data_IF_817924324938
#
_entry.id   IF_817924324938
#
_cell.length_a   1.000
_cell.length_b   1.000
_cell.length_c   1.000
_cell.angle_alpha   90.00
_cell.angle_beta   90.00
_cell.angle_gamma   90.00
#
_symmetry.space_group_name_H-M   'P 1'
#
loop_
_entity.id
_entity.type
_entity.pdbx_description
1 polymer ?
#
# COMPACT_ATOMS: atom_id res chain seq x y z
N UNK A 1 17.86 -17.06 -14.73
CA UNK A 1 16.27 -16.60 -13.96
C UNK A 1 16.47 -15.54 -12.92
N UNK A 2 17.27 -15.90 -11.67
CA UNK A 2 17.61 -14.59 -11.02
C UNK A 2 17.90 -13.81 -10.97
N UNK A 3 18.46 -13.44 -12.80
CA UNK A 3 18.79 -11.95 -13.07
C UNK A 3 17.63 -11.05 -13.81
N UNK A 4 16.30 -11.19 -13.92
CA UNK A 4 15.07 -11.34 -14.57
C UNK A 4 14.55 -10.17 -13.32
N UNK A 5 14.43 -11.10 -12.47
CA UNK A 5 13.87 -11.04 -10.92
C UNK A 5 14.30 -9.76 -10.07
N UNK A 6 15.97 -9.56 -10.34
CA UNK A 6 16.88 -8.70 -9.44
C UNK A 6 16.48 -7.08 -10.62
N UNK A 7 16.63 -7.23 -11.76
CA UNK A 7 16.17 -6.54 -12.94
C UNK A 7 14.83 -5.71 -12.58
N UNK A 8 13.81 -6.75 -12.14
CA UNK A 8 12.11 -6.30 -11.91
C UNK A 8 12.11 -5.84 -10.63
N UNK A 9 12.91 -6.23 -9.66
CA UNK A 9 13.41 -5.49 -8.47
C UNK A 9 13.74 -4.30 -8.80
N UNK A 10 14.76 -3.90 -9.61
CA UNK A 10 15.59 -2.62 -9.60
C UNK A 10 14.53 -1.08 -10.14
N UNK A 11 13.95 -1.99 -11.14
CA UNK A 11 12.68 -1.12 -11.48
C UNK A 11 11.63 -0.50 -10.46
N UNK A 12 10.86 -1.18 -10.14
CA UNK A 12 10.25 -1.27 -8.78
C UNK A 12 11.11 -0.12 -7.95
N UNK A 13 12.25 -0.14 -7.46
CA UNK A 13 12.97 0.67 -6.68
C UNK A 13 13.21 2.37 -7.87
N UNK A 14 13.03 2.57 -9.21
CA UNK A 14 13.07 3.51 -9.70
C UNK A 14 11.31 4.46 -9.87
N UNK A 15 10.82 3.45 -9.35
CA UNK A 15 8.74 3.63 -9.68
C UNK A 15 8.81 4.67 -8.21
N UNK A 16 9.57 4.78 -7.21
CA UNK A 16 9.54 5.49 -5.96
C UNK A 16 8.91 7.03 -6.51
N UNK A 17 9.85 7.44 -7.60
CA UNK A 17 9.89 8.98 -7.86
C UNK A 17 8.26 9.18 -8.57
N UNK A 18 7.62 8.57 -8.64
CA UNK A 18 5.59 8.71 -8.75
C UNK A 18 4.99 8.58 -7.96
N UNK A 19 5.23 8.35 -6.73
CA UNK A 19 4.40 8.03 -5.39
C UNK A 19 3.49 9.47 -5.45
N UNK A 20 2.44 9.54 -5.77
CA UNK A 20 1.59 10.34 -5.78
C UNK A 20 1.10 10.42 -4.43
N UNK A 21 1.41 11.37 -3.03
CA UNK A 21 1.41 11.48 -1.75
C UNK A 21 -0.39 12.83 -2.18
N UNK A 22 -1.33 12.01 -1.22
CA UNK A 22 -2.61 12.73 -1.64
C UNK A 22 -2.54 13.00 -0.62
N UNK A 23 -2.09 14.72 -0.03
CA UNK A 23 -1.84 15.19 1.25
C UNK A 23 -3.34 16.05 1.51
N UNK A 24 -4.08 15.18 2.29
CA UNK A 24 -5.65 15.63 2.72
C UNK A 24 -5.43 15.44 4.32
N UNK A 25 -5.49 17.55 4.47
CA UNK A 25 -5.70 17.62 5.88
C UNK A 25 -7.47 17.69 5.59
N UNK A 26 -7.84 16.71 5.77
CA UNK A 26 -9.25 16.36 5.18
C UNK A 26 -10.13 17.30 6.77
N UNK A 27 -10.92 17.44 6.36
CA UNK A 27 -12.13 18.22 7.10
C UNK A 27 -13.40 17.39 7.18
N UNK A 28 -13.56 16.60 8.10
CA UNK A 28 -14.99 16.19 7.83
C UNK A 28 -16.46 16.98 8.20
N UNK A 29 -17.29 16.77 7.52
CA UNK A 29 -18.54 18.05 8.07
C UNK A 29 -19.09 17.14 8.91
N UNK A 30 -19.51 17.15 10.29
CA UNK A 30 -20.52 16.52 10.76
C UNK A 30 -21.54 17.22 11.13
N UNK A 31 -23.07 16.44 10.76
CA UNK A 31 -24.51 17.20 10.65
C UNK A 31 -25.07 18.27 11.62
N UNK A 32 -24.32 19.18 12.22
CA UNK A 32 -24.41 19.93 13.33
C UNK A 32 -23.60 21.11 13.65
N UNK A 33 -22.54 20.61 12.82
CA UNK A 33 -21.25 22.17 12.84
C UNK A 33 -19.94 21.46 14.64
N UNK A 34 -19.66 20.19 14.04
CA UNK A 34 -18.10 20.16 14.87
C UNK A 34 -17.57 19.65 13.35
N UNK A 35 -16.41 20.78 12.79
CA UNK A 35 -15.48 20.05 12.33
C UNK A 35 -14.62 19.03 12.93
N UNK A 36 -14.66 17.54 12.56
CA UNK A 36 -14.12 17.03 13.32
C UNK A 36 -12.62 17.29 12.70
N UNK A 37 -11.59 17.23 13.53
CA UNK A 37 -10.25 16.86 12.61
C UNK A 37 -10.00 15.23 12.29
N UNK A 38 -9.94 15.26 11.62
CA UNK A 38 -9.22 13.99 10.98
C UNK A 38 -7.77 14.16 11.45
N UNK A 39 -6.76 12.92 12.11
CA UNK A 39 -5.57 12.91 12.14
C UNK A 39 -4.43 13.31 10.70
N UNK A 40 -3.55 14.09 11.26
CA UNK A 40 -3.09 14.19 9.52
C UNK A 40 -2.61 12.98 8.94
N UNK A 41 -2.57 13.11 7.14
CA UNK A 41 -2.30 11.99 6.81
C UNK A 41 -0.82 12.09 6.77
N UNK A 42 -0.22 10.35 6.49
CA UNK A 42 1.06 10.28 6.61
C UNK A 42 1.09 9.61 5.26
N UNK A 43 2.41 9.53 4.81
CA UNK A 43 3.39 8.59 3.46
C UNK A 43 2.53 7.56 3.61
N UNK A 44 2.61 6.78 4.81
CA UNK A 44 1.85 5.54 4.42
C UNK A 44 0.16 5.88 4.21
N UNK A 45 -0.51 6.42 4.74
CA UNK A 45 -2.25 6.05 4.79
C UNK A 45 -2.38 7.86 4.81
N UNK A 46 -3.93 7.77 4.42
CA UNK A 46 -4.06 8.99 4.09
C UNK A 46 -5.70 8.56 5.09
N UNK A 47 -6.55 9.52 5.73
CA UNK A 47 -7.53 9.30 6.17
C UNK A 47 -8.62 10.42 5.29
N UNK A 48 -10.06 10.12 4.69
CA UNK A 48 -10.97 10.12 4.12
C UNK A 48 -12.27 9.79 5.03
N UNK A 49 -13.14 10.59 4.28
CA UNK A 49 -14.23 10.92 5.38
C UNK A 49 -15.55 10.05 4.78
N UNK A 50 -16.14 8.99 5.62
CA UNK A 50 -16.94 8.10 5.30
C UNK A 50 -18.11 8.18 6.21
N UNK A 51 -19.27 6.85 5.89
CA UNK A 51 -20.21 6.95 6.53
C UNK A 51 -21.65 7.69 6.11
N UNK A 52 -22.08 7.24 6.41
CA UNK A 52 -24.00 7.57 5.65
C UNK A 52 -23.79 9.23 5.49
N UNK A 53 -23.29 10.39 5.91
CA UNK A 53 -23.15 11.64 6.39
C UNK A 53 -21.98 11.62 6.59
N UNK A 54 -20.54 11.18 5.73
CA UNK A 54 -19.17 11.60 5.65
C UNK A 54 -19.09 12.09 7.19
N UNK A 55 -19.46 11.88 7.98
CA UNK A 55 -19.00 12.04 9.32
C UNK A 55 -17.90 11.63 10.33
N UNK A 56 -17.70 10.25 8.95
CA UNK A 56 -16.40 9.64 10.46
C UNK A 56 -15.23 9.74 9.39
N UNK A 57 -14.13 9.48 10.15
CA UNK A 57 -12.61 9.49 9.06
C UNK A 57 -12.41 7.83 9.30
N UNK A 58 -12.14 7.51 8.03
CA UNK A 58 -11.66 6.08 7.22
C UNK A 58 -10.20 6.29 7.23
N UNK A 59 -9.34 4.86 7.73
CA UNK A 59 -8.18 4.66 7.26
C UNK A 59 -7.77 4.56 5.78
N UNK A 60 -7.14 4.33 5.28
CA UNK A 60 -6.84 4.39 4.20
C UNK A 60 -5.60 3.71 3.49
N UNK A 61 -4.81 3.39 3.23
CA UNK A 61 -3.23 2.94 2.71
C UNK A 61 -3.53 3.62 1.25
N UNK A 62 -2.03 4.16 1.64
CA UNK A 62 -1.87 4.66 0.19
C UNK A 62 -1.49 3.53 -1.34
N UNK A 63 -2.12 3.98 -1.94
CA UNK A 63 -1.70 3.18 -3.34
C UNK A 63 -0.56 2.43 -3.71
N UNK A 64 0.27 2.99 -3.67
CA UNK A 64 1.64 3.06 -3.54
C UNK A 64 2.11 1.81 -2.26
N UNK A 65 2.02 2.04 -1.02
CA UNK A 65 1.99 1.04 -0.11
C UNK A 65 1.31 -0.66 -0.52
N UNK A 66 -0.18 -0.43 -1.06
CA UNK A 66 -0.30 -1.57 -1.46
C UNK A 66 0.08 -2.00 -2.47
N UNK A 67 0.79 -1.49 -3.33
CA UNK A 67 1.27 -2.24 -4.90
C UNK A 67 2.61 -2.96 -3.97
N UNK A 68 3.58 -2.32 -3.13
CA UNK A 68 4.56 -2.71 -2.32
C UNK A 68 4.61 -4.09 -1.97
N UNK A 69 3.14 -3.96 -1.06
CA UNK A 69 3.10 -5.05 -0.25
C UNK A 69 2.83 -6.32 -1.22
N UNK A 70 1.97 -6.22 -2.13
CA UNK A 70 1.25 -7.11 -3.37
C UNK A 70 2.23 -8.06 -4.15
N UNK A 71 3.88 -6.89 -4.26
CA UNK A 71 4.82 -7.29 -5.04
C UNK A 71 5.56 -8.39 -4.27
N UNK A 72 6.14 -8.02 -2.85
CA UNK A 72 6.88 -8.66 -1.77
C UNK A 72 6.29 -10.12 -1.19
N UNK A 73 4.41 -9.86 -1.34
CA UNK A 73 3.76 -11.14 -0.82
C UNK A 73 4.23 -12.16 -2.18
N UNK A 74 3.62 -11.79 -3.46
CA UNK A 74 3.90 -12.77 -4.36
C UNK A 74 5.18 -12.90 -4.71
N UNK A 75 6.45 -11.98 -4.69
CA UNK A 75 8.02 -12.52 -4.65
C UNK A 75 8.13 -13.87 -3.70
N UNK A 76 7.63 -13.65 -2.21
CA UNK A 76 7.77 -14.52 -1.05
C UNK A 76 6.99 -16.09 -1.65
N UNK A 77 6.21 -15.86 -1.97
CA UNK A 77 5.02 -16.92 -2.55
C UNK A 77 6.16 -17.91 -3.60
N UNK A 78 6.49 -17.24 -4.50
CA UNK A 78 7.44 -17.64 -5.45
C UNK A 78 8.16 -18.34 -5.19
N UNK A 79 9.33 -17.83 -4.19
CA UNK A 79 10.26 -18.60 -3.76
C UNK A 79 10.10 -19.86 -2.59
N UNK A 80 9.15 -19.61 -2.07
CA UNK A 80 8.62 -20.75 -1.26
C UNK A 80 8.57 -21.70 -1.98
N UNK A 81 7.57 -21.71 -3.42
CA UNK A 81 7.40 -22.64 -4.13
C UNK A 81 8.71 -23.16 -4.86
N UNK A 82 9.68 -22.53 -5.35
CA UNK A 82 10.50 -23.10 -5.77
C UNK A 82 11.50 -23.69 -4.91
N UNK A 83 11.63 -23.19 -3.08
CA UNK A 83 12.25 -23.99 -2.52
C UNK A 83 11.78 -24.85 -2.40
N UNK A 84 10.29 -25.60 -2.33
CA UNK A 84 9.50 -26.84 -2.20
C UNK A 84 9.66 -27.57 -3.40
N UNK A 85 9.73 -26.88 -4.46
CA UNK A 85 9.58 -27.92 -5.67
C UNK A 85 11.27 -28.63 -5.97
N UNK A 86 12.30 -28.11 -5.53
CA UNK A 86 13.55 -28.08 -5.40
C UNK A 86 13.64 -29.18 -4.46
N UNK A 87 13.10 -28.77 -2.65
CA UNK A 87 13.21 -30.00 -1.78
C UNK A 87 12.41 -31.16 -2.35
N UNK A 88 11.42 -31.57 -3.36
CA UNK A 88 10.79 -32.62 -3.64
C UNK A 88 10.66 -33.27 -5.15
N UNK A 89 11.62 -32.49 -5.97
CA UNK A 89 12.44 -32.89 -7.05
C UNK A 89 13.75 -33.35 -6.71
N UNK A 90 14.60 -32.81 -5.58
CA UNK A 90 16.06 -33.10 -5.91
C UNK A 90 16.09 -33.78 -4.17
N UNK A 91 15.37 -34.78 -3.87
CA UNK A 91 15.43 -35.58 -2.82
C UNK A 91 16.09 -36.54 -3.72
#
# INVERSE_FOLDING_TARGET
MIDAVVLFIILASITDEVISINEGHQWCPTKIIRTTECPASNFLYYFECCGAINTECCFHLQIWVLIMLVILAVLSIISLVVALVRFICCQ
#
